data_IF_557152985569
#
_entry.id   IF_557152985569
#
_cell.length_a   1.000
_cell.length_b   1.000
_cell.length_c   1.000
_cell.angle_alpha   90.00
_cell.angle_beta   90.00
_cell.angle_gamma   90.00
#
_symmetry.space_group_name_H-M   'P 1'
#
loop_
_entity.id
_entity.type
_entity.pdbx_description
1 polymer ?
#
# COMPACT_ATOMS: atom_id res chain seq x y z
N UNK A 1 10.28 18.65 11.50
CA UNK A 1 10.35 17.16 11.65
C UNK A 1 10.78 16.58 10.50
N UNK A 2 11.69 15.35 10.68
CA UNK A 2 12.55 14.88 9.89
C UNK A 2 11.35 14.05 9.14
N UNK A 3 11.50 14.22 7.62
CA UNK A 3 11.18 13.12 6.77
C UNK A 3 10.93 11.44 6.46
N UNK A 4 10.13 10.86 6.99
CA UNK A 4 10.10 9.55 6.81
C UNK A 4 10.24 8.68 5.46
N UNK A 5 9.98 8.91 4.22
CA UNK A 5 10.32 8.76 2.91
C UNK A 5 11.12 9.70 2.32
N UNK A 6 12.37 9.37 1.95
CA UNK A 6 13.16 10.52 0.73
C UNK A 6 13.71 9.96 -0.52
N UNK A 7 13.41 10.51 -1.88
CA UNK A 7 13.78 10.62 -2.99
C UNK A 7 14.91 11.03 -2.87
N UNK A 8 16.19 10.45 -3.87
CA UNK A 8 17.08 11.70 -4.07
C UNK A 8 17.40 10.87 -5.73
N UNK A 9 17.58 12.08 -6.46
CA UNK A 9 17.30 11.89 -7.84
C UNK A 9 17.16 10.77 -8.43
N UNK A 10 15.88 10.02 -7.84
CA UNK A 10 15.64 8.41 -8.71
C UNK A 10 14.84 8.81 -10.22
N UNK A 11 15.45 7.98 -10.79
CA UNK A 11 15.21 7.57 -11.89
C UNK A 11 14.73 6.25 -12.52
N UNK A 12 13.53 5.93 -13.48
CA UNK A 12 13.48 4.50 -13.67
C UNK A 12 13.34 4.70 -15.65
N UNK A 13 14.51 3.45 -15.83
CA UNK A 13 14.47 3.06 -17.56
C UNK A 13 13.99 1.90 -17.76
N UNK A 14 13.08 1.46 -18.66
CA UNK A 14 12.72 0.09 -18.66
C UNK A 14 12.95 -0.19 -20.11
N UNK A 15 13.92 -0.91 -20.47
CA UNK A 15 14.15 -0.93 -21.72
C UNK A 15 15.03 0.09 -22.34
N UNK A 16 14.53 0.72 -23.55
CA UNK A 16 14.91 1.92 -23.94
C UNK A 16 13.95 3.35 -23.54
N UNK A 17 13.16 2.78 -22.83
CA UNK A 17 12.39 4.05 -22.81
C UNK A 17 12.57 4.35 -21.02
N UNK A 18 12.75 6.02 -20.96
CA UNK A 18 12.47 6.69 -19.85
C UNK A 18 11.32 6.91 -19.08
N UNK A 19 10.92 6.26 -17.93
CA UNK A 19 9.48 6.45 -17.84
C UNK A 19 9.73 7.89 -16.47
N UNK A 20 10.55 8.11 -15.91
CA UNK A 20 10.93 9.22 -15.13
C UNK A 20 12.13 9.35 -15.12
N UNK A 21 12.33 10.82 -14.43
CA UNK A 21 13.99 11.10 -14.48
C UNK A 21 14.28 12.33 -13.45
N UNK A 22 15.71 11.82 -12.02
CA UNK A 22 15.65 12.79 -11.16
C UNK A 22 14.30 13.07 -10.01
N UNK A 23 13.77 12.25 -9.97
CA UNK A 23 12.88 12.30 -8.98
C UNK A 23 13.36 13.11 -7.55
N UNK A 24 12.74 14.35 -7.11
CA UNK A 24 13.41 14.41 -5.65
C UNK A 24 12.34 14.66 -5.02
N UNK A 25 12.14 14.22 -3.64
CA UNK A 25 10.55 14.50 -2.54
C UNK A 25 11.18 13.93 -1.53
N UNK A 26 10.50 14.57 -0.32
CA UNK A 26 10.38 14.48 1.28
C UNK A 26 8.80 14.23 1.51
N UNK A 27 9.32 13.08 1.53
CA UNK A 27 7.20 12.68 3.48
C UNK A 27 7.71 12.40 4.23
N UNK A 28 7.12 13.74 5.21
CA UNK A 28 7.34 13.69 6.03
C UNK A 28 6.17 12.62 7.16
N UNK A 29 6.09 11.97 8.13
CA UNK A 29 5.06 10.89 9.23
C UNK A 29 3.99 11.93 9.04
N UNK A 30 3.05 10.98 8.98
CA UNK A 30 1.46 11.62 8.98
C UNK A 30 1.03 11.84 7.83
N UNK A 31 1.54 11.86 6.50
CA UNK A 31 1.18 12.31 5.76
C UNK A 31 0.87 11.41 4.11
N UNK A 32 0.42 11.84 3.57
CA UNK A 32 0.22 10.93 2.37
C UNK A 32 0.45 11.79 0.94
N UNK A 33 1.40 10.26 0.24
CA UNK A 33 1.72 11.11 -0.71
C UNK A 33 0.83 10.37 -1.91
N UNK A 34 0.24 11.57 -3.22
CA UNK A 34 -0.28 10.72 -4.12
C UNK A 34 0.31 11.05 -5.35
N UNK A 35 0.83 9.37 -5.86
CA UNK A 35 0.93 9.26 -7.07
C UNK A 35 0.23 9.18 -8.14
N UNK A 36 0.31 10.80 -9.63
CA UNK A 36 -0.52 10.79 -10.30
C UNK A 36 0.34 10.61 -11.72
N UNK A 37 -0.52 10.75 -12.74
CA UNK A 37 0.00 10.52 -14.43
C UNK A 37 -0.34 9.30 -14.73
N UNK A 38 -0.52 9.30 -16.30
CA UNK A 38 -0.81 8.53 -17.08
C UNK A 38 -0.96 7.20 -17.21
N UNK A 39 -1.50 5.96 -17.92
CA UNK A 39 -1.10 4.60 -17.72
C UNK A 39 0.10 4.34 -18.72
N UNK A 40 0.78 3.59 -17.96
CA UNK A 40 2.18 3.65 -18.23
C UNK A 40 3.67 4.52 -18.25
N UNK A 41 3.22 5.77 -17.21
CA UNK A 41 3.97 6.82 -16.49
C UNK A 41 4.95 5.87 -15.32
N UNK A 42 5.05 5.06 -15.10
CA UNK A 42 5.32 4.47 -14.13
C UNK A 42 5.26 4.54 -12.72
N UNK A 43 3.70 4.90 -12.40
CA UNK A 43 3.34 5.07 -10.75
C UNK A 43 3.67 3.36 -10.46
N UNK A 44 3.49 2.57 -10.52
CA UNK A 44 3.83 1.41 -10.40
C UNK A 44 5.47 0.64 -9.77
N UNK A 45 5.98 1.31 -10.97
CA UNK A 45 7.15 1.42 -10.73
C UNK A 45 8.03 2.03 -9.85
N UNK A 46 7.59 3.13 -9.40
CA UNK A 46 8.33 4.31 -8.36
C UNK A 46 7.27 3.12 -7.04
N UNK A 47 6.14 2.86 -6.62
CA UNK A 47 5.68 1.97 -5.62
C UNK A 47 6.45 1.11 -5.32
N UNK A 48 7.04 0.00 -6.24
CA UNK A 48 7.96 -1.13 -5.99
C UNK A 48 9.28 -0.38 -5.89
N UNK A 49 9.94 0.31 -6.19
CA UNK A 49 11.05 1.35 -5.65
C UNK A 49 11.10 1.82 -4.36
N UNK A 50 9.75 2.14 -3.91
CA UNK A 50 9.51 2.66 -2.71
C UNK A 50 9.43 1.74 -1.67
N UNK A 51 9.25 -0.06 -1.94
CA UNK A 51 9.35 -1.22 -1.45
C UNK A 51 10.42 -1.57 -1.70
N UNK A 52 10.88 -1.00 -2.00
CA UNK A 52 12.69 -1.91 -2.17
C UNK A 52 12.73 -3.22 -3.10
N UNK A 53 11.51 -3.35 -3.90
CA UNK A 53 11.21 -4.87 -4.62
C UNK A 53 11.96 -4.01 -6.45
N UNK A 54 12.31 -2.98 -6.55
CA UNK A 54 12.34 -2.61 -7.45
C UNK A 54 14.05 -1.48 -7.28
N UNK A 55 15.21 -2.19 -8.07
CA UNK A 55 16.09 -0.74 -7.76
C UNK A 55 15.88 0.61 -8.70
N UNK A 56 16.10 1.54 -8.11
CA UNK A 56 16.28 2.95 -9.41
C UNK A 56 17.19 2.74 -10.28
N UNK A 57 17.29 3.08 -11.43
CA UNK A 57 18.12 3.24 -12.65
C UNK A 57 19.34 4.10 -12.53
N UNK A 58 18.63 5.34 -11.50
CA UNK A 58 19.91 6.00 -10.76
C UNK A 58 19.42 6.77 -9.72
N UNK A 59 19.95 7.48 -8.60
CA UNK A 59 19.55 8.20 -7.61
C UNK A 59 18.77 7.17 -6.51
N UNK A 60 18.46 7.22 -5.38
CA UNK A 60 18.07 6.49 -4.12
C UNK A 60 17.24 6.67 -3.30
N UNK A 61 16.23 5.69 -3.31
CA UNK A 61 15.01 5.91 -1.81
C UNK A 61 15.78 5.90 -0.47
N UNK A 62 15.80 6.69 0.46
CA UNK A 62 15.72 6.61 1.85
C UNK A 62 14.59 6.26 2.78
N UNK A 63 14.83 6.07 3.71
CA UNK A 63 13.57 5.37 4.68
C UNK A 63 14.72 6.36 6.13
N UNK A 64 14.43 6.92 6.65
CA UNK A 64 15.10 7.81 7.99
C UNK A 64 16.01 8.05 7.65
N UNK A 65 16.69 8.98 6.50
CA UNK A 65 17.72 9.12 6.41
C UNK A 65 18.27 8.04 6.05
N UNK A 66 18.31 6.29 5.95
CA UNK A 66 19.43 5.40 5.33
C UNK A 66 18.60 4.55 3.78
N UNK A 67 19.55 4.81 3.52
CA UNK A 67 19.31 3.91 1.87
C UNK A 67 18.54 2.80 2.62
N UNK A 68 17.31 2.61 0.80
CA UNK A 68 16.90 1.02 1.69
C UNK A 68 17.64 -0.50 1.16
N UNK A 69 18.20 0.21 0.72
CA UNK A 69 19.68 -0.85 -0.01
C UNK A 69 20.15 -1.63 1.15
N UNK A 70 20.64 -0.61 2.25
CA UNK A 70 21.43 -0.76 3.30
C UNK A 70 20.89 -1.97 4.56
N UNK A 71 19.01 -1.79 4.42
CA UNK A 71 18.41 -2.12 5.39
C UNK A 71 17.12 -3.25 5.05
N UNK A 72 17.43 -3.81 4.13
CA UNK A 72 16.07 -4.52 3.03
C UNK A 72 15.49 -5.76 4.10
N UNK A 73 16.33 -6.12 5.02
CA UNK A 73 15.12 -7.30 6.33
C UNK A 73 14.26 -6.48 7.25
N UNK A 74 14.90 -5.20 7.90
CA UNK A 74 14.32 -4.33 8.45
C UNK A 74 13.16 -3.58 7.91
N UNK A 75 13.51 -3.05 6.33
CA UNK A 75 12.16 -2.72 5.95
C UNK A 75 11.50 -3.16 5.26
N UNK A 76 10.96 -4.72 5.13
CA UNK A 76 10.29 -5.32 4.59
C UNK A 76 8.98 -5.69 6.06
N UNK A 77 9.66 -5.27 7.10
CA UNK A 77 8.67 -5.42 8.51
C UNK A 77 8.24 -4.09 8.64
N UNK A 78 8.72 -2.90 8.19
CA UNK A 78 7.79 -1.64 8.43
C UNK A 78 7.35 -0.87 6.83
N UNK A 79 6.91 -1.85 6.22
CA UNK A 79 6.19 -1.35 5.19
C UNK A 79 4.89 -1.90 4.94
N UNK A 80 3.83 -1.73 4.40
CA UNK A 80 2.64 -2.83 3.84
C UNK A 80 2.71 -1.92 2.29
N UNK A 81 2.51 -3.76 1.56
CA UNK A 81 2.69 -3.21 0.10
C UNK A 81 1.41 -3.95 0.08
N UNK A 82 0.34 -3.59 -0.79
CA UNK A 82 -0.78 -3.96 -1.84
C UNK A 82 -0.78 -3.24 -2.89
N UNK A 83 -0.11 -4.27 -3.64
CA UNK A 83 -0.05 -4.33 -5.44
C UNK A 83 -1.54 -4.05 -6.22
N UNK A 84 -1.61 -3.77 -7.61
CA UNK A 84 -2.84 -3.81 -8.30
C UNK A 84 -4.10 -5.02 -8.08
N UNK A 85 -3.17 -6.12 -8.26
CA UNK A 85 -3.61 -7.68 -7.73
C UNK A 85 -3.60 -7.83 -6.18
N UNK A 86 -4.98 -8.38 -5.72
CA UNK A 86 -5.13 -8.57 -4.07
C UNK A 86 -3.73 -9.36 -3.50
N UNK A 87 -3.00 -10.22 -4.14
CA UNK A 87 -1.96 -10.89 -4.04
C UNK A 87 -2.32 -12.24 -2.96
N UNK A 88 -3.91 -12.93 -3.53
CA UNK A 88 -4.21 -13.84 -2.86
C UNK A 88 -4.70 -15.10 -3.55
N UNK A 89 -4.44 -16.56 -2.56
CA UNK A 89 -4.59 -17.38 -3.52
C UNK A 89 -6.03 -18.17 -3.52
N UNK A 90 -6.44 -18.44 -4.68
CA UNK A 90 -7.79 -18.79 -5.05
C UNK A 90 -8.51 -19.90 -4.44
N UNK A 91 -8.03 -20.71 -3.76
CA UNK A 91 -7.82 -21.50 -3.11
C UNK A 91 -8.30 -21.85 -1.73
N UNK A 92 -7.42 -20.81 -1.21
CA UNK A 92 -8.03 -20.45 0.13
C UNK A 92 -8.90 -19.84 0.39
N UNK A 93 -9.73 -19.66 1.91
CA UNK A 93 -10.86 -18.54 2.43
C UNK A 93 -9.92 -17.64 2.53
N UNK A 94 -11.04 -16.37 2.84
CA UNK A 94 -10.60 -14.85 3.07
C UNK A 94 -9.68 -14.95 4.34
N UNK A 95 -10.18 -15.97 5.49
CA UNK A 95 -9.32 -15.43 6.55
C UNK A 95 -8.32 -16.71 6.21
N UNK A 96 -7.72 -17.65 5.92
CA UNK A 96 -6.90 -18.44 5.99
C UNK A 96 -5.54 -17.43 4.99
N UNK A 97 -6.20 -17.14 3.84
CA UNK A 97 -5.25 -15.69 3.45
C UNK A 97 -4.62 -14.42 3.95
N UNK A 98 -5.52 -13.96 5.03
CA UNK A 98 -5.02 -12.90 5.77
C UNK A 98 -3.94 -13.23 6.99
N UNK A 99 -4.54 -14.87 7.52
CA UNK A 99 -3.56 -15.22 8.51
C UNK A 99 -2.38 -15.45 7.88
N UNK A 100 -2.33 -16.42 6.96
CA UNK A 100 -0.87 -16.87 5.90
C UNK A 100 -0.21 -15.49 5.80
N UNK A 101 -0.56 -14.09 4.61
CA UNK A 101 -0.04 -12.92 5.02
C UNK A 101 0.57 -11.93 6.57
N UNK A 102 -0.30 -12.22 7.20
CA UNK A 102 -0.16 -11.62 8.50
C UNK A 102 1.09 -12.73 8.89
N UNK A 103 1.43 -13.92 8.87
CA UNK A 103 2.40 -14.94 8.60
C UNK A 103 3.91 -14.75 8.47
N UNK A 104 3.41 -14.50 7.30
CA UNK A 104 4.94 -13.81 6.22
C UNK A 104 5.12 -13.00 6.66
N UNK A 105 4.33 -11.84 6.79
CA UNK A 105 4.86 -10.25 7.40
C UNK A 105 5.46 -10.26 8.85
N UNK A 106 6.02 -11.46 8.92
CA UNK A 106 6.33 -11.80 10.47
C UNK A 106 5.31 -11.08 11.76
N UNK A 107 4.47 -11.26 11.70
CA UNK A 107 3.25 -10.58 12.39
C UNK A 107 2.33 -11.59 13.12
N UNK A 108 1.81 -12.08 14.11
CA UNK A 108 0.76 -13.26 14.37
C UNK A 108 -0.25 -12.31 14.87
N UNK A 109 -1.63 -13.01 13.79
CA UNK A 109 -2.71 -12.24 13.83
C UNK A 109 -3.92 -13.32 14.66
N UNK A 110 -4.11 -13.23 15.47
CA UNK A 110 -4.90 -14.23 16.20
C UNK A 110 -6.61 -14.56 15.26
N UNK A 111 -6.87 -15.04 14.97
CA UNK A 111 -7.83 -15.90 14.38
C UNK A 111 -9.41 -15.20 14.18
N UNK A 112 -9.50 -14.30 15.71
CA UNK A 112 -10.94 -13.52 16.30
C UNK A 112 -10.46 -12.15 15.84
N UNK A 113 -9.36 -11.57 15.22
CA UNK A 113 -8.88 -10.59 15.03
C UNK A 113 -9.00 -10.05 13.26
N UNK A 114 -8.65 -11.15 12.82
CA UNK A 114 -9.06 -11.83 11.26
C UNK A 114 -10.12 -11.74 11.04
N UNK A 115 -11.40 -12.40 11.62
CA UNK A 115 -12.75 -12.56 11.55
C UNK A 115 -13.12 -11.29 11.42
N UNK A 116 -12.69 -10.19 12.50
CA UNK A 116 -13.37 -9.10 12.78
C UNK A 116 -12.81 -8.01 11.26
N UNK A 117 -11.44 -7.98 11.25
CA UNK A 117 -11.26 -7.25 10.01
C UNK A 117 -11.71 -7.55 9.15
N UNK A 118 -12.52 -9.05 8.44
CA UNK A 118 -13.27 -9.39 7.26
C UNK A 118 -14.44 -8.73 7.55
N UNK A 119 -15.30 -8.41 8.39
CA UNK A 119 -16.52 -8.07 8.91
C UNK A 119 -16.70 -6.72 9.03
N UNK A 120 -15.11 -5.72 8.75
CA UNK A 120 -14.88 -4.35 9.00
C UNK A 120 -15.21 -4.12 7.60
N UNK A 121 -14.44 -5.07 6.49
CA UNK A 121 -14.13 -5.17 4.86
C UNK A 121 -15.65 -5.44 4.35
N UNK A 122 -16.87 -5.81 5.09
CA UNK A 122 -18.12 -6.08 5.15
C UNK A 122 -17.88 -7.59 4.29
N UNK A 123 -17.36 -8.35 4.54
CA UNK A 123 -17.00 -10.13 4.37
C UNK A 123 -17.66 -10.90 5.13
N UNK A 124 -18.84 -10.24 6.02
CA UNK A 124 -19.40 -10.93 6.68
C UNK A 124 -20.19 -12.00 6.53
N UNK A 125 -20.11 -13.43 6.40
CA UNK A 125 -20.83 -14.76 5.91
C UNK A 125 -19.72 -15.39 4.73
N UNK A 126 -18.38 -14.63 3.53
CA UNK A 126 -17.65 -15.05 3.11
C UNK A 126 -16.35 -15.62 3.94
N UNK A 127 -16.17 -15.57 5.03
CA UNK A 127 -14.94 -16.13 5.66
C UNK A 127 -14.31 -17.27 5.43
N UNK A 128 -14.92 -17.93 5.17
CA UNK A 128 -14.79 -19.27 4.85
C UNK A 128 -14.95 -20.06 3.63
N UNK A 129 -15.28 -18.77 2.77
CA UNK A 129 -15.95 -19.30 1.12
C UNK A 129 -14.17 -19.01 0.29
N UNK A 130 -13.89 -20.20 -0.71
CA UNK A 130 -12.76 -20.17 -1.25
C UNK A 130 -12.59 -18.63 -1.92
N UNK A 131 -11.74 -18.12 -2.30
CA UNK A 131 -11.59 -16.80 -2.92
C UNK A 131 -12.13 -16.54 -4.60
N UNK A 132 -11.72 -17.50 -5.02
CA UNK A 132 -12.21 -18.23 -6.47
C UNK A 132 -13.51 -17.99 -6.58
N UNK A 133 -14.46 -17.99 -5.86
CA UNK A 133 -15.90 -17.51 -5.52
C UNK A 133 -16.38 -15.85 -5.37
N UNK A 134 -15.34 -15.14 -4.94
CA UNK A 134 -15.65 -14.49 -4.02
C UNK A 134 -15.57 -13.19 -5.47
N UNK A 135 -16.59 -11.33 -5.74
CA UNK A 135 -16.22 -10.71 -6.71
C UNK A 135 -14.97 -10.14 -7.03
N UNK A 136 -14.84 -9.86 -7.74
CA UNK A 136 -13.59 -8.55 -8.04
C UNK A 136 -13.57 -7.76 -6.74
N UNK A 137 -14.63 -6.94 -6.59
CA UNK A 137 -15.08 -6.08 -5.14
C UNK A 137 -14.23 -7.16 -3.70
N UNK A 138 -14.83 -8.31 -3.84
CA UNK A 138 -14.69 -8.61 -2.20
C UNK A 138 -13.45 -8.92 -2.52
N UNK A 139 -12.95 -9.50 -3.57
CA UNK A 139 -11.41 -10.10 -3.53
C UNK A 139 -10.68 -8.33 -2.97
N UNK A 140 -10.92 -7.76 -3.65
CA UNK A 140 -9.99 -6.40 -3.10
C UNK A 140 -9.96 -5.59 -1.50
N UNK A 141 -11.80 -5.86 -1.00
CA UNK A 141 -11.65 -5.82 0.35
C UNK A 141 -11.25 -6.89 1.02
N UNK A 142 -10.81 -7.87 0.98
CA UNK A 142 -9.83 -9.49 1.52
C UNK A 142 -8.54 -8.62 1.64
N UNK A 143 -7.85 -8.31 0.93
CA UNK A 143 -6.85 -7.70 0.86
C UNK A 143 -6.42 -6.74 1.38
N UNK A 144 -7.31 -5.51 1.45
CA UNK A 144 -7.24 -4.59 1.63
C UNK A 144 -7.38 -4.66 3.58
N UNK A 145 -8.15 -5.54 3.68
CA UNK A 145 -8.67 -6.20 5.64
C UNK A 145 -7.01 -6.37 5.95
N UNK A 146 -6.18 -6.88 5.37
CA UNK A 146 -4.89 -6.79 6.05
C UNK A 146 -4.59 -5.56 6.47
N UNK A 147 -4.54 -4.29 6.15
CA UNK A 147 -4.36 -3.15 6.47
C UNK A 147 -4.81 -3.01 8.00
N UNK A 148 -6.41 -3.65 8.70
CA UNK A 148 -6.54 -3.43 9.90
C UNK A 148 -5.72 -3.91 11.06
N UNK A 149 -5.06 -5.27 10.58
CA UNK A 149 -4.61 -6.29 10.87
C UNK A 149 -2.82 -5.88 11.02
N UNK A 150 -2.28 -4.96 10.28
CA UNK A 150 -1.19 -4.43 10.20
C UNK A 150 -0.68 -2.98 11.09
N UNK A 151 -1.88 -2.19 11.39
CA UNK A 151 -1.48 -0.89 11.84
C UNK A 151 -0.35 -0.96 12.43
N UNK A 152 0.80 -1.44 12.95
CA UNK A 152 1.84 -1.07 13.34
C UNK A 152 2.80 -0.32 12.15
N UNK A 153 2.21 -1.26 11.19
CA UNK A 153 3.64 -0.56 9.90
C UNK A 153 3.27 0.90 9.84
N UNK A 154 4.86 1.84 9.64
CA UNK A 154 4.66 3.18 9.56
C UNK A 154 4.53 3.68 8.45
N UNK A 155 4.49 2.88 7.16
CA UNK A 155 4.24 2.86 5.43
C UNK A 155 3.63 2.24 5.07
N UNK A 156 2.54 2.39 4.51
CA UNK A 156 1.28 2.07 3.71
C UNK A 156 1.56 2.20 2.21
N UNK A 157 1.93 1.46 1.48
CA UNK A 157 2.00 2.04 -0.20
C UNK A 157 1.18 0.94 -0.53
N UNK A 158 0.29 1.53 -1.63
CA UNK A 158 -1.07 1.40 -2.03
C UNK A 158 -1.37 1.33 -3.37
N UNK A 159 -1.41 0.46 -4.34
CA UNK A 159 -1.48 0.51 -6.25
C UNK A 159 -2.65 0.68 -6.45
N UNK A 160 -3.88 1.64 -6.58
CA UNK A 160 -4.96 1.23 -6.91
C UNK A 160 -5.75 1.02 -5.90
N UNK A 161 -6.24 1.52 -4.78
CA UNK A 161 -6.32 0.97 -3.68
C UNK A 161 -7.94 0.59 -4.01
N UNK A 162 -8.78 1.55 -4.45
CA UNK A 162 -9.94 2.34 -4.76
C UNK A 162 -10.83 1.45 -5.23
N UNK A 163 -9.57 0.68 -6.65
CA UNK A 163 -10.52 0.44 -7.54
C UNK A 163 -11.58 -0.86 -7.59
N UNK A 164 -12.49 -1.06 -7.87
CA UNK A 164 -13.75 -2.01 -7.49
C UNK A 164 -14.31 -1.97 -6.24
N UNK A 165 -13.90 -1.06 -5.79
CA UNK A 165 -14.45 -0.76 -4.55
C UNK A 165 -16.28 -0.49 -4.60
N UNK A 166 -17.19 -0.14 -3.48
CA UNK A 166 -18.12 0.44 -3.80
C UNK A 166 -18.40 1.49 -3.01
N UNK A 167 -19.34 2.24 -2.57
CA UNK A 167 -19.03 3.77 -1.99
C UNK A 167 -18.91 3.47 -0.61
N UNK A 168 -19.84 2.30 0.37
CA UNK A 168 -19.09 2.37 1.68
C UNK A 168 -17.72 1.45 1.71
N UNK A 169 -17.21 0.54 0.76
CA UNK A 169 -15.65 -0.07 0.77
C UNK A 169 -14.50 1.79 1.02
N UNK A 170 -15.31 2.35 -0.41
CA UNK A 170 -14.39 3.40 0.01
C UNK A 170 -14.33 4.57 0.92
N UNK A 171 -15.36 4.51 1.67
CA UNK A 171 -15.45 5.42 2.80
C UNK A 171 -14.46 4.60 3.65
N UNK A 172 -14.96 3.54 4.20
CA UNK A 172 -14.22 2.24 5.12
C UNK A 172 -12.47 2.67 4.59
N UNK A 173 -12.38 2.45 3.54
CA UNK A 173 -10.53 2.46 3.15
C UNK A 173 -9.85 4.26 3.57
N UNK A 174 -11.23 4.96 3.47
CA UNK A 174 -10.38 6.24 3.72
C UNK A 174 -10.45 6.92 5.03
N UNK A 175 -11.09 6.04 6.02
CA UNK A 175 -11.39 6.35 7.16
C UNK A 175 -10.08 5.30 7.69
N UNK A 176 -9.70 4.56 7.23
CA UNK A 176 -8.34 3.40 7.46
C UNK A 176 -7.09 4.79 7.28
N UNK A 177 -6.96 4.62 6.10
CA UNK A 177 -6.02 6.08 5.30
C UNK A 177 -5.63 7.23 6.83
N UNK A 178 -6.73 7.85 7.02
CA UNK A 178 -6.92 8.49 7.75
C UNK A 178 -6.47 8.78 9.73
N UNK A 179 -7.12 7.38 10.21
CA UNK A 179 -6.29 6.67 11.12
C UNK A 179 -5.05 6.69 10.64
N UNK A 180 -4.50 6.04 10.00
CA UNK A 180 -2.99 5.43 9.59
C UNK A 180 -1.99 7.01 10.06
N UNK A 181 -2.76 8.24 8.89
CA UNK A 181 -1.85 9.39 9.11
C UNK A 181 -1.80 10.00 10.50
N UNK A 182 -3.30 10.01 10.82
CA UNK A 182 -3.38 10.94 12.38
C UNK A 182 -2.46 9.96 13.35
N UNK A 183 -2.15 8.93 13.55
CA UNK A 183 -0.76 7.75 13.99
C UNK A 183 0.57 8.21 13.87
N UNK A 184 0.67 9.06 13.07
CA UNK A 184 1.87 9.75 12.19
C UNK A 184 2.60 8.60 11.13
N UNK A 185 1.90 7.70 10.82
CA UNK A 185 1.97 6.69 9.73
C UNK A 185 2.06 7.50 8.68
N UNK A 186 2.61 7.00 7.30
CA UNK A 186 2.61 7.55 6.35
C UNK A 186 2.32 6.71 5.41
N UNK A 187 1.15 7.32 4.48
CA UNK A 187 0.89 6.11 2.99
C UNK A 187 1.46 7.33 1.38
N UNK A 188 1.91 6.04 0.86
CA UNK A 188 1.65 6.27 -0.53
C UNK A 188 1.23 5.28 -1.52
N UNK A 189 0.12 6.32 -2.08
CA UNK A 189 -0.75 5.75 -3.34
C UNK A 189 -1.10 6.24 -4.42
N UNK A 190 -1.52 5.35 -5.41
CA UNK A 190 -1.47 5.28 -6.74
C UNK A 190 -3.24 5.55 -6.76
N UNK A 191 -3.39 6.54 -7.64
CA UNK A 191 -5.38 6.81 -8.00
C UNK A 191 -5.73 7.51 -9.39
N UNK A 192 -6.88 6.86 -10.10
CA UNK A 192 -7.30 7.33 -11.20
C UNK A 192 -8.66 8.36 -10.44
N UNK A 193 -8.78 8.39 -9.66
CA UNK A 193 -10.09 8.96 -9.25
C UNK A 193 -9.85 10.11 -7.88
N UNK A 194 -10.13 10.99 -7.67
CA UNK A 194 -10.51 11.96 -6.94
C UNK A 194 -10.84 10.79 -5.32
N UNK A 195 -9.82 11.13 -4.38
CA UNK A 195 -9.99 10.88 -3.23
C UNK A 195 -10.29 11.57 -2.00
N UNK A 196 -11.83 11.43 -1.38
CA UNK A 196 -11.58 12.66 -0.54
C UNK A 196 -10.92 12.59 0.76
N UNK A 197 -10.01 12.23 0.61
CA UNK A 197 -8.77 12.89 2.01
C UNK A 197 -8.50 14.18 1.50
N UNK A 198 -8.83 15.33 1.46
CA UNK A 198 -8.44 16.87 1.14
C UNK A 198 -8.33 17.30 2.51
N UNK A 199 -8.76 16.76 3.26
CA UNK A 199 -8.47 17.20 4.68
C UNK A 199 -7.41 16.92 5.28
N UNK A 200 -6.62 15.61 4.77
CA UNK A 200 -5.09 15.08 5.16
C UNK A 200 -4.14 15.92 4.55
N UNK A 201 -2.80 15.97 5.58
CA UNK A 201 -1.94 16.42 4.86
C UNK A 201 -0.97 15.75 3.77
N UNK A 202 -0.78 16.54 2.48
CA UNK A 202 -0.90 15.50 1.16
C UNK A 202 -0.31 16.45 0.27
N UNK A 203 0.44 15.09 -0.25
CA UNK A 203 1.28 16.10 -1.57
C UNK A 203 1.14 15.03 -2.56
N UNK A 204 1.09 15.79 -3.59
CA UNK A 204 0.92 15.08 -5.21
C UNK A 204 1.79 15.09 -6.20
N UNK A 205 2.29 13.76 -6.59
CA UNK A 205 3.70 13.87 -7.08
C UNK A 205 3.22 13.30 -8.73
N UNK A 206 3.42 13.94 -9.36
CA UNK A 206 3.08 13.80 -10.87
C UNK A 206 4.10 13.42 -11.87
N UNK A 207 3.85 12.22 -12.02
CA UNK A 207 4.70 11.45 -13.56
C UNK A 207 3.95 11.52 -14.79
#
# INVERSE_FOLDING_TARGET
MTAALTLHGVSCVRGERTLFSGLDLQLPGGHLLRVAGANGAGKTSLLRMVCGLLAPSSGEVRWRGQPLAEQRERWGRELVYLGHSAALKDDLSPTDNLLVACSLGGQHAPRAAVLHALGDAGLRGFERTPVRRLSQGQRRRCGLARLVLVRAAPLWVLDEPFNSLDTAATTWLESLIRSQLMRGGSVVLTSHQGVALDDAPQQVLQL
#
